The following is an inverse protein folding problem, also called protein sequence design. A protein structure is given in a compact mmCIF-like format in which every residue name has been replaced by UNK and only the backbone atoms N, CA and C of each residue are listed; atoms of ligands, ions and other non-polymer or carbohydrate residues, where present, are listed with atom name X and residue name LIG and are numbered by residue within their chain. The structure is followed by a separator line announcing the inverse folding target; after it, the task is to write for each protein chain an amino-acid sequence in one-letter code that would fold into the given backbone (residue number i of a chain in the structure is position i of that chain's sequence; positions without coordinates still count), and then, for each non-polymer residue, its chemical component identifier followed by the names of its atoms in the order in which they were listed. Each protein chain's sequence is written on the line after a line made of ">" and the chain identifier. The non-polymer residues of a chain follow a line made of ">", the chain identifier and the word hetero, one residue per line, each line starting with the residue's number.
data_IF_150568001348
#
_entry.id   IF_150568001348
#
_cell.length_a   1.000
_cell.length_b   1.000
_cell.length_c   1.000
_cell.angle_alpha   90.00
_cell.angle_beta   90.00
_cell.angle_gamma   90.00
#
_symmetry.space_group_name_H-M   'P 1'
#
loop_
_entity.id
_entity.type
_entity.pdbx_description
1 polymer ?
#
# COMPACT_ATOMS: atom_id res chain seq x y z
N UNK A 1 -5.98 13.40 -16.70
CA UNK A 1 -6.21 12.13 -15.43
C UNK A 1 -4.90 11.98 -14.89
N UNK A 2 -4.35 11.46 -13.83
CA UNK A 2 -2.90 11.15 -13.28
C UNK A 2 -2.47 9.76 -14.07
N UNK A 3 -1.46 9.75 -13.86
CA UNK A 3 -0.41 8.77 -14.49
C UNK A 3 0.10 8.03 -13.45
N UNK A 4 0.00 6.73 -13.02
CA UNK A 4 0.34 6.27 -11.63
C UNK A 4 0.85 5.12 -11.91
N UNK A 5 2.46 4.53 -11.55
CA UNK A 5 2.69 3.08 -11.35
C UNK A 5 2.63 3.16 -9.78
N UNK A 6 2.16 1.18 -9.87
CA UNK A 6 2.57 1.38 -8.64
C UNK A 6 3.23 -0.40 -8.90
N UNK A 7 4.28 -0.16 -7.87
CA UNK A 7 5.18 -1.54 -8.28
C UNK A 7 5.45 -2.52 -6.86
N UNK A 8 4.11 -3.36 -7.02
CA UNK A 8 4.20 -4.20 -5.49
C UNK A 8 4.07 -5.44 -5.63
N UNK A 9 3.68 -5.85 -4.67
CA UNK A 9 3.25 -7.07 -3.88
C UNK A 9 1.53 -7.17 -4.60
N UNK A 10 1.56 -8.53 -5.18
CA UNK A 10 -0.22 -9.29 -4.90
C UNK A 10 -0.25 -10.46 -4.53
N UNK A 11 -1.52 -10.83 -3.66
CA UNK A 11 -1.51 -11.98 -2.74
C UNK A 11 -2.79 -12.56 -3.25
N UNK A 12 -3.54 -13.53 -3.04
CA UNK A 12 -4.63 -13.86 -2.29
C UNK A 12 -4.82 -14.27 -0.70
N UNK A 13 -5.55 -13.50 -0.38
CA UNK A 13 -5.65 -13.81 1.32
C UNK A 13 -7.03 -15.24 1.76
N UNK A 14 -6.68 -16.06 2.21
CA UNK A 14 -6.76 -17.11 2.60
C UNK A 14 -7.69 -17.00 4.32
N UNK A 15 -8.47 -16.57 3.94
CA UNK A 15 -9.02 -16.17 5.43
C UNK A 15 -9.95 -17.14 6.10
N UNK A 16 -9.26 -17.75 7.28
CA UNK A 16 -10.43 -18.79 8.08
C UNK A 16 -11.14 -18.33 9.26
N UNK A 17 -12.21 -18.07 9.46
CA UNK A 17 -12.77 -17.50 10.90
C UNK A 17 -12.93 -18.97 11.58
N UNK A 18 -13.03 -18.48 12.79
CA UNK A 18 -12.96 -19.75 14.40
C UNK A 18 -13.40 -18.96 15.39
N UNK A 19 -13.44 -19.81 16.47
CA UNK A 19 -14.13 -19.26 17.75
C UNK A 19 -12.71 -18.75 18.70
N UNK A 20 -11.27 -19.65 17.96
CA UNK A 20 -10.24 -19.05 18.73
C UNK A 20 -9.01 -19.65 18.25
N UNK A 21 -7.78 -19.08 18.33
CA UNK A 21 -6.26 -19.42 17.46
C UNK A 21 -6.16 -21.18 17.88
N UNK A 22 -5.55 -22.19 17.24
CA UNK A 22 -5.00 -23.39 17.64
C UNK A 22 -3.70 -23.27 18.13
N UNK A 23 -3.47 -24.21 19.29
CA UNK A 23 -2.51 -23.81 19.61
C UNK A 23 -0.99 -24.67 19.32
N UNK A 24 -0.25 -25.57 19.10
CA UNK A 24 0.96 -26.06 18.70
C UNK A 24 0.20 -27.39 19.00
N UNK A 25 0.38 -28.30 17.41
CA UNK A 25 -0.28 -29.87 17.99
C UNK A 25 -1.89 -29.67 18.00
N UNK A 26 -2.23 -28.61 17.92
CA UNK A 26 -3.76 -28.62 18.37
C UNK A 26 -4.72 -28.58 16.94
N UNK A 27 -5.94 -29.22 16.55
CA UNK A 27 -7.09 -28.95 15.43
C UNK A 27 -8.38 -28.34 15.74
N UNK A 28 -8.45 -27.04 15.32
CA UNK A 28 -9.96 -26.32 15.48
C UNK A 28 -10.66 -25.80 14.35
N UNK A 29 -11.73 -26.45 14.61
CA UNK A 29 -13.12 -26.13 13.63
C UNK A 29 -12.98 -24.62 13.18
N UNK A 30 -12.76 -24.13 11.68
CA UNK A 30 -13.41 -23.13 11.08
C UNK A 30 -14.71 -23.05 11.03
N UNK A 31 -14.83 -21.59 11.09
CA UNK A 31 -16.89 -21.54 10.98
C UNK A 31 -17.01 -20.90 9.73
N UNK A 32 -16.50 -20.64 8.88
CA UNK A 32 -16.14 -19.87 7.57
C UNK A 32 -14.66 -19.59 7.03
N UNK A 33 -14.99 -20.00 5.62
CA UNK A 33 -13.64 -19.85 4.62
C UNK A 33 -13.83 -18.73 3.84
N UNK A 34 -12.76 -17.86 3.50
CA UNK A 34 -12.83 -17.34 1.74
C UNK A 34 -11.39 -17.02 1.54
N UNK A 35 -11.41 -16.75 0.14
CA UNK A 35 -10.25 -16.32 -0.79
C UNK A 35 -10.58 -14.56 -1.18
N UNK A 36 -9.92 -13.87 -0.90
CA UNK A 36 -9.82 -12.70 -1.24
C UNK A 36 -8.59 -12.08 -1.78
N UNK A 37 -8.82 -11.46 -2.85
CA UNK A 37 -7.28 -10.94 -3.56
C UNK A 37 -6.95 -9.53 -2.97
N UNK A 38 -5.67 -9.83 -2.57
CA UNK A 38 -5.18 -8.72 -1.72
C UNK A 38 -3.48 -8.53 -1.87
N UNK A 39 -2.59 -8.28 -1.19
CA UNK A 39 -1.25 -7.78 -1.45
C UNK A 39 -1.12 -6.07 -1.31
N UNK A 40 -0.27 -5.31 -0.69
CA UNK A 40 -0.32 -3.91 -0.63
C UNK A 40 -0.29 -3.38 -2.03
N UNK A 41 0.60 -4.19 -2.64
CA UNK A 41 0.73 -3.35 -4.12
C UNK A 41 -0.98 -3.37 -5.08
N UNK A 42 -1.29 -4.78 -4.88
CA UNK A 42 -2.69 -4.25 -5.74
C UNK A 42 -3.65 -3.64 -4.85
N UNK A 43 -3.45 -4.04 -3.73
CA UNK A 43 -4.49 -2.85 -2.64
C UNK A 43 -4.29 -1.59 -3.48
N UNK A 44 -2.94 -0.75 -3.58
CA UNK A 44 -2.80 0.37 -3.63
C UNK A 44 -3.35 0.50 -5.52
N UNK A 45 -2.83 -0.12 -5.85
CA UNK A 45 -3.66 -0.23 -7.75
C UNK A 45 -4.81 0.12 -7.19
N UNK A 46 -5.58 -0.93 -6.66
CA UNK A 46 -7.08 -0.73 -7.11
C UNK A 46 -7.90 0.50 -6.47
N UNK A 47 -7.49 0.76 -5.30
CA UNK A 47 -7.69 2.14 -4.32
C UNK A 47 -7.42 3.26 -5.42
N UNK A 48 -6.26 3.44 -6.06
CA UNK A 48 -5.88 4.84 -6.88
C UNK A 48 -7.03 4.72 -8.73
N UNK A 49 -6.71 3.44 -8.70
CA UNK A 49 -7.54 3.60 -9.77
C UNK A 49 -9.18 3.79 -9.59
N UNK A 50 -10.25 3.39 -8.42
CA UNK A 50 -11.45 3.89 -8.08
C UNK A 50 -11.43 5.36 -8.11
N UNK A 51 -10.57 5.57 -7.18
CA UNK A 51 -9.64 7.75 -7.45
C UNK A 51 -10.10 7.97 -8.53
N UNK A 52 -9.54 7.49 -9.72
CA UNK A 52 -10.10 8.04 -11.40
C UNK A 52 -8.69 8.14 -11.50
N UNK A 53 -7.59 7.97 -10.73
CA UNK A 53 -6.01 7.81 -11.94
C UNK A 53 -6.36 6.80 -12.67
N UNK A 54 -5.45 6.81 -13.71
CA UNK A 54 -4.92 5.90 -15.00
C UNK A 54 -3.99 4.68 -14.28
N UNK A 55 -3.71 3.57 -13.63
CA UNK A 55 -3.12 2.53 -12.98
C UNK A 55 -2.28 1.91 -13.95
N UNK A 56 -1.04 1.58 -13.63
CA UNK A 56 0.15 0.93 -14.01
C UNK A 56 0.26 -0.43 -12.94
N UNK A 57 -0.39 -0.91 -12.86
CA UNK A 57 0.42 -2.30 -12.34
C UNK A 57 1.78 -2.98 -12.67
N UNK A 58 3.05 -2.57 -11.82
CA UNK A 58 4.20 -3.62 -12.45
C UNK A 58 4.72 -4.59 -10.91
N UNK A 59 4.14 -5.84 -11.57
CA UNK A 59 4.08 -7.18 -10.41
C UNK A 59 4.33 -8.40 -10.98
N UNK A 60 4.36 -9.85 -10.21
CA UNK A 60 4.64 -11.16 -10.63
C UNK A 60 3.61 -11.56 -9.87
N UNK A 61 2.62 -12.65 -10.46
CA UNK A 61 2.01 -14.09 -9.78
C UNK A 61 2.13 -14.92 -10.60
N UNK A 62 2.03 -16.11 -9.81
CA UNK A 62 2.02 -17.43 -10.54
C UNK A 62 1.26 -18.07 -11.70
N UNK A 63 1.71 -18.53 -12.16
CA UNK A 63 1.07 -19.67 -13.51
C UNK A 63 0.29 -20.80 -12.49
N UNK A 64 -1.14 -20.28 -11.72
CA UNK A 64 -1.79 -21.04 -11.14
C UNK A 64 -2.88 -20.34 -11.10
N UNK A 65 -3.90 -20.75 -10.17
CA UNK A 65 -5.66 -19.84 -9.76
C UNK A 65 -5.92 -18.65 -9.25
N UNK A 66 -4.94 -18.59 -8.06
CA UNK A 66 -4.77 -17.22 -7.86
C UNK A 66 -4.14 -16.29 -8.46
N UNK A 67 -3.46 -16.31 -9.35
CA UNK A 67 -2.58 -15.70 -10.32
C UNK A 67 -3.21 -15.10 -10.83
N UNK A 68 -4.15 -16.56 -11.69
CA UNK A 68 -5.60 -15.73 -12.72
C UNK A 68 -6.15 -15.18 -11.83
N UNK A 69 -6.93 -15.16 -11.13
CA UNK A 69 -8.02 -14.53 -10.20
C UNK A 69 -7.16 -13.05 -9.70
N UNK A 70 -6.39 -12.86 -9.50
CA UNK A 70 -5.61 -11.58 -8.95
C UNK A 70 -5.36 -10.31 -10.20
N UNK A 71 -4.35 -11.56 -11.34
CA UNK A 71 -4.84 -10.24 -12.23
C UNK A 71 -6.56 -10.27 -13.10
N UNK A 72 -7.56 -10.93 -13.11
CA UNK A 72 -8.65 -11.00 -13.31
C UNK A 72 -9.27 -9.77 -12.52
N UNK A 73 -8.99 -9.51 -11.22
CA UNK A 73 -9.52 -8.47 -9.89
C UNK A 73 -8.72 -7.46 -10.53
N UNK A 74 -7.88 -7.49 -10.64
CA UNK A 74 -6.91 -6.09 -10.76
C UNK A 74 -7.55 -5.49 -12.49
N UNK A 75 -7.86 -6.04 -13.43
CA UNK A 75 -7.88 -5.56 -14.60
C UNK A 75 -9.80 -4.85 -14.29
N UNK A 76 -10.63 -5.99 -14.04
CA UNK A 76 -12.05 -5.72 -13.34
C UNK A 76 -12.32 -4.32 -12.29
N UNK A 77 -11.32 -4.01 -11.59
CA UNK A 77 -11.01 -2.94 -11.29
C UNK A 77 -10.15 -1.69 -11.59
N UNK A 78 -10.34 -1.92 -13.02
CA UNK A 78 -9.22 -0.73 -14.23
C UNK A 78 -8.02 -0.14 -14.01
N UNK A 79 -7.19 -1.46 -13.71
CA UNK A 79 -5.86 -1.36 -13.53
C UNK A 79 -5.27 -1.92 -14.75
N UNK A 80 -3.95 -0.88 -15.59
CA UNK A 80 -3.62 -1.98 -16.53
C UNK A 80 -2.56 -3.05 -16.17
N UNK A 81 -2.41 -4.13 -16.70
CA UNK A 81 -1.88 -5.77 -15.96
C UNK A 81 -0.55 -5.54 -17.04
N UNK A 82 -0.49 -5.02 -17.65
CA UNK A 82 0.29 -5.31 -19.61
C UNK A 82 2.24 -5.56 -18.76
N UNK A 83 2.45 -4.98 -17.59
CA UNK A 83 3.73 -4.91 -16.64
C UNK A 83 3.09 -6.14 -15.54
N UNK A 84 2.26 -7.40 -15.38
CA UNK A 84 1.94 -8.25 -14.69
C UNK A 84 2.48 -9.33 -15.33
N UNK A 85 3.77 -10.10 -14.78
CA UNK A 85 4.28 -11.06 -15.55
C UNK A 85 3.40 -12.77 -14.46
N UNK A 86 3.43 -13.27 -15.33
CA UNK A 86 2.90 -14.57 -14.87
C UNK A 86 4.03 -15.41 -14.78
N UNK A 87 4.92 -15.96 -13.60
CA UNK A 87 6.22 -17.15 -13.73
C UNK A 87 5.62 -18.32 -13.09
N UNK A 88 6.42 -19.47 -14.03
CA UNK A 88 5.75 -20.57 -13.81
C UNK A 88 6.94 -21.96 -12.21
N UNK A 89 7.73 -21.09 -12.09
CA UNK A 89 8.42 -21.83 -11.00
C UNK A 89 7.65 -21.12 -9.88
N UNK A 90 7.56 -20.40 -9.40
CA UNK A 90 6.90 -20.22 -8.24
C UNK A 90 5.08 -20.24 -8.16
N UNK A 91 4.93 -20.24 -7.46
CA UNK A 91 3.41 -19.75 -6.39
C UNK A 91 2.76 -18.40 -6.64
N UNK A 92 1.70 -18.30 -7.09
CA UNK A 92 1.34 -16.72 -6.31
C UNK A 92 1.78 -16.14 -5.24
N UNK A 93 1.44 -15.16 -4.66
CA UNK A 93 1.59 -14.45 -3.35
C UNK A 93 0.53 -15.09 -1.99
N UNK A 94 0.24 -15.54 -1.01
CA UNK A 94 -0.73 -15.78 -0.54
C UNK A 94 -0.78 -15.05 1.22
N UNK A 95 -1.59 -14.54 1.75
CA UNK A 95 -1.72 -14.22 2.58
C UNK A 95 -2.58 -15.53 3.80
N UNK A 96 -2.03 -15.57 4.52
CA UNK A 96 -2.62 -16.57 5.74
C UNK A 96 -3.40 -16.33 6.78
N UNK A 97 -4.71 -15.95 6.87
CA UNK A 97 -5.06 -15.01 7.79
C UNK A 97 -6.32 -15.70 8.92
N UNK A 98 -6.03 -15.68 10.13
CA UNK A 98 -6.86 -16.58 11.09
C UNK A 98 -7.76 -15.27 11.78
N UNK A 99 -8.83 -14.71 11.60
CA UNK A 99 -10.13 -14.37 12.49
C UNK A 99 -10.00 -15.37 13.49
N UNK A 100 -9.63 -14.79 14.76
CA UNK A 100 -10.44 -15.63 16.04
C UNK A 100 -10.29 -14.33 17.59
N UNK A 101 -11.14 -14.65 18.16
CA UNK A 101 -11.41 -13.42 19.50
C UNK A 101 -11.00 -12.17 19.63
N UNK A 102 -11.78 -11.75 17.89
CA UNK A 102 -11.86 -10.17 17.90
C UNK A 102 -10.80 -9.79 17.37
N UNK A 103 -9.43 -10.56 17.08
CA UNK A 103 -8.15 -10.02 15.93
C UNK A 103 -7.44 -11.04 15.11
N UNK A 104 -6.35 -10.91 14.49
CA UNK A 104 -5.95 -11.29 13.14
C UNK A 104 -4.54 -11.61 13.53
N UNK A 105 -4.86 -13.18 12.81
CA UNK A 105 -2.91 -13.52 13.05
C UNK A 105 -2.93 -13.77 11.43
N UNK A 106 -1.50 -13.42 10.72
CA UNK A 106 -1.40 -13.33 9.68
C UNK A 106 0.25 -13.68 9.18
N UNK A 107 0.32 -14.96 8.75
CA UNK A 107 1.82 -15.71 7.83
C UNK A 107 1.38 -15.56 6.32
N UNK A 108 2.01 -14.34 6.15
CA UNK A 108 2.40 -14.32 4.50
C UNK A 108 3.48 -14.91 4.08
N UNK A 109 3.15 -15.54 2.94
CA UNK A 109 4.07 -16.10 1.51
C UNK A 109 4.78 -15.40 0.18
N UNK A 110 5.25 -14.99 0.30
CA UNK A 110 5.66 -14.00 -0.85
C UNK A 110 5.32 -14.53 -2.35
N UNK A 111 5.92 -15.69 -2.82
CA UNK A 111 5.44 -16.50 -3.28
C UNK A 111 6.38 -15.87 -4.54
N UNK A 112 5.25 -15.21 -5.96
CA UNK A 112 5.93 -14.88 -7.18
C UNK A 112 6.88 -13.69 -6.82
N UNK A 113 6.10 -13.05 -5.68
CA UNK A 113 6.36 -11.44 -5.34
C UNK A 113 7.79 -11.11 -5.13
N UNK A 114 8.60 -12.34 -4.75
CA UNK A 114 10.03 -12.37 -4.61
C UNK A 114 11.03 -12.74 -5.78
N UNK A 115 9.89 -12.58 -7.17
CA UNK A 115 10.82 -12.64 -8.28
C UNK A 115 10.54 -11.43 -8.97
N UNK A 116 10.46 -10.00 -8.38
CA UNK A 116 10.53 -8.59 -8.87
C UNK A 116 11.66 -8.17 -8.73
N UNK A 117 12.46 -8.24 -9.55
CA UNK A 117 13.86 -7.69 -9.95
C UNK A 117 14.14 -6.15 -10.33
N UNK A 118 15.14 -6.00 -9.42
CA UNK A 118 15.31 -4.69 -10.26
C UNK A 118 15.05 -3.73 -11.41
N UNK A 119 15.30 -4.68 -12.36
CA UNK A 119 16.05 -4.92 -14.00
C UNK A 119 14.64 -5.05 -14.09
N UNK A 120 13.86 -5.64 -13.95
CA UNK A 120 12.42 -5.92 -14.49
C UNK A 120 11.60 -5.05 -14.02
N UNK A 121 11.51 -4.15 -13.22
CA UNK A 121 10.86 -2.83 -12.76
C UNK A 121 11.53 -1.54 -13.24
N UNK A 122 12.81 -1.18 -13.78
CA UNK A 122 12.90 -0.35 -13.99
C UNK A 122 13.40 -0.41 -15.75
N UNK A 123 12.64 -1.89 -16.44
CA UNK A 123 12.71 -1.80 -17.55
C UNK A 123 11.24 -1.99 -17.87
N UNK A 124 10.07 -1.96 -17.14
CA UNK A 124 8.85 -1.91 -17.36
C UNK A 124 8.67 0.17 -17.37
N UNK A 125 9.04 0.83 -15.81
CA UNK A 125 9.18 2.03 -15.68
C UNK A 125 9.57 2.56 -16.83
N UNK A 126 10.49 2.21 -17.38
CA UNK A 126 11.07 3.13 -18.84
C UNK A 126 10.19 3.16 -20.28
N UNK A 127 8.74 2.14 -20.01
CA UNK A 127 8.21 1.84 -21.40
C UNK A 127 6.77 2.70 -20.78
N UNK A 128 6.54 3.04 -19.81
CA UNK A 128 5.43 3.68 -19.40
C UNK A 128 5.80 4.98 -19.89
N UNK A 129 4.00 5.60 -20.24
CA UNK A 129 4.47 6.82 -20.54
C UNK A 129 4.56 7.71 -19.13
N UNK A 130 4.98 8.82 -19.41
CA UNK A 130 4.92 10.08 -18.43
C UNK A 130 4.08 9.63 -16.94
N UNK A 131 4.64 9.10 -16.26
CA UNK A 131 4.20 8.76 -15.36
C UNK A 131 4.49 9.65 -14.30
N UNK A 132 3.29 10.17 -13.19
CA UNK A 132 3.56 11.17 -12.52
C UNK A 132 3.91 10.76 -10.97
N UNK A 133 3.87 9.88 -10.93
CA UNK A 133 4.29 9.21 -9.13
C UNK A 133 4.26 7.85 -9.58
N UNK A 134 5.20 7.05 -8.72
CA UNK A 134 5.00 5.88 -8.21
C UNK A 134 4.78 5.68 -7.08
N UNK A 135 4.22 4.46 -6.47
CA UNK A 135 3.86 3.72 -5.11
C UNK A 135 4.68 2.64 -4.90
N UNK A 136 5.36 2.67 -4.08
CA UNK A 136 5.90 1.56 -3.64
C UNK A 136 6.20 1.02 -2.01
N UNK A 137 5.79 -0.12 -2.27
CA UNK A 137 5.92 -1.11 -0.59
C UNK A 137 6.83 -1.95 -0.63
N UNK A 138 7.25 -2.67 0.69
CA UNK A 138 8.03 -3.62 1.02
C UNK A 138 7.55 -5.27 1.22
N UNK A 139 6.56 -5.63 0.35
CA UNK A 139 6.66 -6.83 0.39
C UNK A 139 7.30 -7.72 -0.76
N UNK A 140 8.50 -6.51 -1.37
CA UNK A 140 8.78 -7.44 -2.71
C UNK A 140 10.74 -7.05 -2.04
N UNK A 141 11.35 -7.38 -2.66
CA UNK A 141 12.99 -7.84 -2.46
C UNK A 141 13.23 -6.39 -2.01
N UNK A 142 13.90 -6.18 -1.21
CA UNK A 142 14.49 -4.96 -0.86
C UNK A 142 15.20 -4.47 -1.62
N UNK A 143 16.00 -5.15 -2.44
CA UNK A 143 17.12 -4.48 -3.46
C UNK A 143 16.14 -4.00 -4.53
N UNK A 144 15.13 -4.42 -4.80
CA UNK A 144 13.97 -4.15 -5.98
C UNK A 144 13.71 -2.11 -5.67
N UNK A 145 12.73 -2.29 -4.15
CA UNK A 145 12.92 -1.12 -3.13
C UNK A 145 13.89 0.07 -3.55
N UNK A 146 15.15 -0.30 -3.26
CA UNK A 146 16.11 0.97 -3.21
C UNK A 146 16.71 1.05 -4.75
N UNK A 147 16.54 0.02 -5.57
CA UNK A 147 17.26 0.35 -6.65
C UNK A 147 16.27 1.27 -7.76
N UNK A 148 14.42 0.66 -7.22
CA UNK A 148 13.72 1.65 -8.03
C UNK A 148 13.35 3.14 -7.08
N UNK A 149 13.90 3.22 -6.18
CA UNK A 149 13.68 4.77 -5.52
C UNK A 149 14.77 5.56 -6.33
N UNK A 150 15.95 4.77 -6.13
CA UNK A 150 17.48 5.54 -6.93
C UNK A 150 17.10 5.78 -8.60
N UNK A 151 16.58 5.12 -9.12
CA UNK A 151 16.28 4.99 -10.45
C UNK A 151 15.50 6.13 -10.44
N UNK A 152 14.32 6.37 -9.79
CA UNK A 152 12.79 7.28 -10.09
C UNK A 152 13.52 8.86 -9.65
N UNK A 153 14.63 8.85 -8.76
CA UNK A 153 15.03 9.76 -8.30
C UNK A 153 15.84 10.66 -9.62
N UNK A 154 16.90 9.72 -9.97
CA UNK A 154 17.62 9.83 -11.01
C UNK A 154 16.66 10.47 -12.75
N UNK A 155 15.14 9.97 -12.50
CA UNK A 155 14.36 10.23 -13.72
C UNK A 155 13.52 11.15 -13.19
N UNK A 156 13.74 12.07 -11.87
CA UNK A 156 12.84 13.20 -11.87
C UNK A 156 11.40 12.66 -11.52
N UNK A 157 11.04 11.23 -11.26
CA UNK A 157 9.55 10.43 -10.89
C UNK A 157 9.75 10.50 -9.17
N UNK A 158 8.50 11.31 -8.75
CA UNK A 158 8.61 11.29 -7.41
C UNK A 158 7.76 9.92 -6.82
N UNK A 159 8.45 9.87 -5.53
CA UNK A 159 8.23 7.87 -5.47
C UNK A 159 7.75 8.32 -4.11
N UNK A 160 6.28 7.69 -4.09
CA UNK A 160 5.88 7.76 -2.21
C UNK A 160 6.35 6.16 -1.73
N UNK A 161 6.83 6.33 -0.72
CA UNK A 161 7.49 4.55 -0.28
C UNK A 161 6.56 4.80 0.99
N UNK A 162 5.72 3.28 1.04
CA UNK A 162 4.82 2.70 1.98
C UNK A 162 6.01 1.89 2.89
N UNK A 163 6.08 2.48 3.84
CA UNK A 163 7.66 1.29 4.30
C UNK A 163 7.21 -0.02 5.32
N UNK A 164 5.70 -1.06 4.50
CA UNK A 164 4.90 -1.81 4.95
C UNK A 164 5.56 -3.18 4.27
N UNK A 165 5.33 -3.92 5.05
CA UNK A 165 6.02 -4.47 6.41
C UNK A 165 7.32 -3.74 7.13
N UNK A 166 7.12 -3.39 8.06
CA UNK A 166 8.32 -2.51 9.06
C UNK A 166 9.00 -3.47 8.66
N UNK A 167 10.29 -3.00 8.28
CA UNK A 167 11.86 -3.11 8.41
C UNK A 167 12.55 -2.22 7.75
N UNK A 168 14.35 -1.99 8.22
CA UNK A 168 14.87 -1.00 8.50
C UNK A 168 15.15 -0.67 7.11
N UNK A 169 15.05 0.53 6.37
CA UNK A 169 16.19 1.30 5.08
C UNK A 169 17.11 1.89 5.13
N UNK A 170 17.67 1.63 4.26
CA UNK A 170 19.01 2.68 3.77
C UNK A 170 18.76 3.79 3.88
N UNK A 171 19.85 4.59 4.24
CA UNK A 171 19.71 5.88 4.42
C UNK A 171 19.45 6.98 3.00
N UNK A 172 20.08 6.42 2.49
CA UNK A 172 20.25 6.70 0.86
C UNK A 172 18.99 6.14 0.31
N UNK A 173 17.93 5.02 0.45
CA UNK A 173 16.41 4.98 0.10
C UNK A 173 15.50 5.74 0.95
N UNK A 174 15.64 6.03 1.97
CA UNK A 174 15.06 7.17 2.70
C UNK A 174 15.11 8.80 1.96
N UNK A 175 16.46 8.99 1.59
CA UNK A 175 16.52 10.37 0.73
C UNK A 175 16.08 9.88 -0.90
N UNK A 176 16.18 9.02 -1.19
CA UNK A 176 15.54 8.78 -3.27
C UNK A 176 14.24 9.01 -3.11
N UNK A 177 13.50 8.49 -2.03
CA UNK A 177 11.81 8.65 -1.71
C UNK A 177 11.51 9.84 -1.82
N UNK A 178 10.85 10.37 -2.87
CA UNK A 178 10.05 11.58 -2.39
C UNK A 178 9.34 12.14 -1.33
N UNK A 179 8.51 11.03 -0.91
CA UNK A 179 7.40 10.78 0.19
C UNK A 179 7.32 9.63 0.75
N UNK A 180 7.69 9.21 2.43
CA UNK A 180 7.46 8.30 3.47
C UNK A 180 6.47 8.48 3.73
N UNK A 181 5.52 7.51 4.23
CA UNK A 181 4.34 7.15 4.71
C UNK A 181 3.97 5.99 5.95
N UNK A 182 4.86 6.03 6.92
CA UNK A 182 4.80 5.05 8.02
C UNK A 182 3.79 5.31 8.55
N UNK A 183 3.45 4.16 9.37
CA UNK A 183 2.42 4.34 10.88
C UNK A 183 3.67 4.40 11.75
N UNK A 184 3.00 4.74 13.19
CA UNK A 184 3.78 5.17 14.51
C UNK A 184 4.86 3.95 14.78
N UNK A 185 4.70 2.61 14.75
CA UNK A 185 5.42 1.48 14.68
C UNK A 185 6.21 1.18 13.31
N UNK A 186 6.41 1.58 12.32
CA UNK A 186 7.22 1.53 11.34
C UNK A 186 8.23 2.50 11.39
N UNK A 187 7.92 4.00 11.79
CA UNK A 187 8.27 4.75 11.81
C UNK A 187 9.49 5.08 12.82
N UNK A 188 8.79 4.04 13.96
CA UNK A 188 10.22 3.94 15.67
C UNK A 188 11.21 2.90 14.44
N UNK A 189 10.78 1.74 13.69
CA UNK A 189 11.96 1.09 12.79
C UNK A 189 12.59 1.80 11.70
N UNK A 190 12.05 2.53 11.09
CA UNK A 190 12.66 3.31 10.24
C UNK A 190 13.59 4.23 11.00
N UNK A 191 13.52 5.17 12.19
CA UNK A 191 14.34 6.04 13.05
C UNK A 191 14.51 5.37 14.27
N UNK A 192 15.13 4.56 14.75
CA UNK A 192 15.07 4.13 16.16
C UNK A 192 16.03 4.37 17.05
N UNK A 193 16.92 5.79 16.83
CA UNK A 193 17.30 6.60 16.92
C UNK A 193 16.82 8.16 17.84
N UNK A 194 16.24 8.42 16.87
CA UNK A 194 15.23 9.42 17.42
C UNK A 194 14.15 9.51 17.72
N UNK A 195 13.30 10.37 18.44
CA UNK A 195 11.96 10.81 18.75
C UNK A 195 11.26 11.31 17.58
N UNK A 196 10.05 11.18 17.76
CA UNK A 196 8.96 11.43 16.67
C UNK A 196 9.09 12.68 15.89
N UNK A 197 9.22 13.57 17.15
CA UNK A 197 8.94 14.92 16.63
C UNK A 197 10.57 14.86 16.21
N UNK A 198 11.44 14.54 16.89
CA UNK A 198 12.79 14.74 15.37
C UNK A 198 12.94 13.97 14.19
N UNK A 199 12.38 12.68 13.97
CA UNK A 199 12.38 12.27 12.67
C UNK A 199 11.51 13.42 11.66
N UNK A 200 10.37 13.53 12.45
CA UNK A 200 9.67 14.75 11.82
C UNK A 200 10.27 16.31 11.26
N UNK A 201 10.90 16.75 11.98
CA UNK A 201 11.73 17.59 11.46
C UNK A 201 13.13 17.44 10.89
N UNK A 202 13.38 16.47 10.64
CA UNK A 202 14.19 16.16 9.86
C UNK A 202 13.86 15.73 8.39
N UNK A 203 12.78 15.20 8.28
CA UNK A 203 11.98 15.53 6.76
C UNK A 203 11.00 16.24 6.41
N UNK A 204 10.70 17.51 6.77
CA UNK A 204 9.77 18.46 6.32
C UNK A 204 9.09 18.09 5.11
N UNK A 205 8.17 18.16 4.90
CA UNK A 205 7.48 17.88 3.92
C UNK A 205 7.21 16.16 2.91
N UNK A 206 7.93 15.56 3.56
CA UNK A 206 8.42 14.24 3.30
C UNK A 206 7.66 12.73 3.97
N UNK A 207 7.82 13.12 5.11
CA UNK A 207 7.36 12.16 6.32
C UNK A 207 5.83 12.60 6.50
N UNK A 208 5.25 11.49 6.62
CA UNK A 208 3.81 11.90 6.50
C UNK A 208 3.60 10.18 7.86
N UNK A 209 3.62 10.84 9.03
CA UNK A 209 3.25 9.60 10.19
C UNK A 209 1.70 9.16 10.16
N UNK A 210 1.40 8.35 9.83
CA UNK A 210 -0.09 8.06 10.16
C UNK A 210 -0.22 7.62 11.51
N UNK A 211 -1.36 8.20 12.02
CA UNK A 211 -1.89 7.88 13.35
C UNK A 211 -2.93 7.29 13.77
N UNK A 212 -3.47 6.32 12.85
CA UNK A 212 -4.79 5.30 12.64
C UNK A 212 -5.85 6.87 12.70
N UNK A 213 -6.78 7.06 13.76
CA UNK A 213 -8.00 7.38 14.01
C UNK A 213 -7.45 9.29 14.26
N UNK A 214 -6.29 9.25 14.97
CA UNK A 214 -5.96 10.77 15.02
C UNK A 214 -5.42 11.03 13.88
N UNK A 215 -5.18 11.01 12.63
CA UNK A 215 -5.07 10.92 11.30
C UNK A 215 -3.33 10.93 10.79
N UNK A 216 -2.72 11.73 10.19
CA UNK A 216 -1.32 11.78 9.72
C UNK A 216 -0.73 13.30 9.87
N UNK A 217 0.37 13.09 10.97
CA UNK A 217 1.20 14.15 11.52
C UNK A 217 2.28 14.31 10.23
N UNK A 218 2.55 15.20 9.95
CA UNK A 218 4.00 15.97 9.34
C UNK A 218 4.65 17.13 9.96
N UNK A 219 6.08 17.59 9.08
CA UNK A 219 6.82 19.13 9.80
C UNK A 219 6.32 19.90 8.42
N UNK A 220 5.79 21.10 8.18
CA UNK A 220 5.75 21.75 7.26
C UNK A 220 7.42 22.95 6.90
N UNK A 221 7.94 22.15 7.79
CA UNK A 221 9.72 23.04 7.86
C UNK A 221 9.82 24.02 8.84
N UNK A 222 8.76 24.59 9.67
CA UNK A 222 8.71 25.25 10.44
C UNK A 222 7.94 24.83 12.18
N UNK A 223 6.87 23.87 11.93
CA UNK A 223 6.47 23.20 12.75
C UNK A 223 5.63 21.51 12.20
N UNK A 224 5.70 21.03 13.18
CA UNK A 224 4.65 19.95 13.35
C UNK A 224 3.19 20.11 13.02
N UNK A 225 2.59 19.27 11.84
CA UNK A 225 0.74 19.48 12.02
C UNK A 225 0.27 18.15 11.92
N UNK A 226 -0.46 18.37 12.27
CA UNK A 226 -1.73 16.92 12.40
C UNK A 226 -3.08 17.39 10.94
N UNK A 227 -2.68 16.81 9.93
CA UNK A 227 -4.01 16.60 9.34
C UNK A 227 -5.18 15.39 10.05
N UNK A 228 -6.49 15.75 10.87
CA UNK A 228 -7.19 15.19 11.44
C UNK A 228 -7.73 13.89 10.66
N UNK A 229 -8.02 12.67 11.10
CA UNK A 229 -8.90 11.50 10.28
C UNK A 229 -10.29 12.12 10.69
N UNK A 230 -11.11 11.81 9.31
CA UNK A 230 -12.35 11.84 9.35
C UNK A 230 -13.11 10.88 10.99
N UNK A 231 -14.20 10.62 11.40
CA UNK A 231 -14.55 9.82 12.64
C UNK A 231 -15.67 9.19 11.51
N UNK A 232 -15.24 7.45 11.64
CA UNK A 232 -15.72 6.61 10.79
C UNK A 232 -16.05 5.24 12.21
N UNK A 233 -17.38 4.57 11.69
CA UNK A 233 -17.52 3.95 12.12
C UNK A 233 -16.96 2.04 11.59
N UNK A 234 -15.99 1.91 12.31
CA UNK A 234 -14.74 0.85 12.06
C UNK A 234 -15.31 -1.08 11.83
N UNK A 235 -15.40 -0.97 10.45
CA UNK A 235 -16.11 -2.81 10.35
C UNK A 235 -14.55 -3.73 10.52
N UNK A 236 -13.92 -3.55 9.40
CA UNK A 236 -12.61 -3.56 9.11
C UNK A 236 -11.28 -2.56 8.74
N UNK A 237 -10.39 -2.59 9.38
CA UNK A 237 -9.21 -1.81 9.09
C UNK A 237 -8.39 -1.85 8.08
N UNK A 238 -8.28 -3.37 7.68
CA UNK A 238 -7.22 -4.23 6.53
C UNK A 238 -7.42 -2.80 5.41
N UNK A 239 -6.58 -2.47 4.81
CA UNK A 239 -6.61 -2.10 3.61
C UNK A 239 -7.09 -0.46 4.20
N UNK A 240 -6.75 0.30 4.77
CA UNK A 240 -7.12 1.86 5.16
C UNK A 240 -5.93 2.34 4.95
N UNK A 241 -4.84 1.86 5.38
CA UNK A 241 -2.93 2.21 4.96
C UNK A 241 -2.92 2.62 3.65
N UNK A 242 -3.27 1.54 2.73
CA UNK A 242 -3.37 1.04 1.34
C UNK A 242 -3.52 1.95 0.69
N UNK A 243 -5.41 2.50 1.18
CA UNK A 243 -6.53 3.56 0.46
C UNK A 243 -5.92 4.55 0.53
N UNK A 244 -5.03 5.07 1.55
CA UNK A 244 -4.52 6.15 2.40
C UNK A 244 -3.68 6.47 0.99
N UNK A 245 -2.52 5.87 1.11
CA UNK A 245 -1.30 5.70 -0.10
C UNK A 245 -1.68 6.39 -1.43
N UNK A 246 -2.68 5.26 -1.45
CA UNK A 246 -3.22 5.21 -2.88
C UNK A 246 -3.64 6.79 -3.37
N UNK A 247 -4.75 7.23 -2.51
CA UNK A 247 -5.17 8.54 -2.40
C UNK A 247 -4.70 9.74 -2.04
N UNK A 248 -3.12 9.40 -1.35
CA UNK A 248 -2.02 10.80 -1.09
C UNK A 248 -1.61 10.65 -2.79
N UNK A 249 -1.68 9.25 -3.72
CA UNK A 249 -0.48 9.39 -4.73
C UNK A 249 -1.67 10.48 -5.89
N UNK A 250 -2.82 10.14 -5.59
CA UNK A 250 -3.82 10.23 -7.01
C UNK A 250 -3.57 12.22 -6.26
N UNK A 251 -3.97 12.52 -4.83
CA UNK A 251 -4.19 13.86 -4.69
C UNK A 251 -2.82 14.82 -5.16
N UNK A 252 -1.58 14.42 -4.95
CA UNK A 252 -0.26 14.95 -5.56
C UNK A 252 0.18 14.99 -7.13
N UNK A 253 -0.46 14.00 -7.52
CA UNK A 253 -0.08 13.80 -9.02
C UNK A 253 -0.94 15.19 -9.85
N UNK A 254 -2.03 14.97 -9.08
CA UNK A 254 -3.09 16.15 -9.49
C UNK A 254 -2.56 17.75 -8.97
N UNK A 255 -1.26 17.55 -8.45
CA UNK A 255 -1.03 19.11 -8.01
C UNK A 255 -1.77 19.65 -6.51
N UNK A 256 -2.19 18.91 -6.21
CA UNK A 256 -2.54 19.21 -5.19
C UNK A 256 -1.57 19.59 -3.70
N UNK A 257 -1.83 20.79 -2.93
CA UNK A 257 -1.02 21.13 -2.06
C UNK A 257 -0.81 19.65 -0.87
N UNK A 258 0.56 19.73 -0.27
CA UNK A 258 0.25 18.62 1.03
C UNK A 258 -1.02 18.50 1.94
N UNK A 259 -1.42 19.72 2.47
CA UNK A 259 -2.56 19.62 3.56
C UNK A 259 -3.47 19.43 2.68
N UNK A 260 -3.77 19.47 2.02
CA UNK A 260 -5.26 19.43 0.88
C UNK A 260 -4.86 17.31 0.49
N UNK A 261 -3.72 17.36 -0.06
CA UNK A 261 -3.62 15.59 -0.28
C UNK A 261 -3.86 14.83 0.97
N UNK A 262 -3.49 15.01 1.89
CA UNK A 262 -3.37 14.69 2.99
C UNK A 262 -4.79 14.21 3.67
N UNK A 263 -5.40 15.35 3.62
CA UNK A 263 -7.01 15.46 3.58
C UNK A 263 -7.49 14.57 3.09
N UNK A 264 -7.84 14.43 1.70
CA UNK A 264 -7.68 13.79 0.72
C UNK A 264 -7.87 12.38 0.97
N UNK A 265 -6.85 12.03 1.32
CA UNK A 265 -6.04 10.91 1.71
C UNK A 265 -6.90 10.21 3.17
N UNK A 266 -6.64 11.17 3.98
CA UNK A 266 -7.59 10.77 5.21
C UNK A 266 -9.13 10.46 4.84
N UNK A 267 -9.59 11.10 4.26
CA UNK A 267 -11.41 10.88 3.92
C UNK A 267 -11.07 9.49 3.50
N UNK A 268 -10.18 9.37 2.39
CA UNK A 268 -10.21 7.81 1.43
C UNK A 268 -10.20 6.70 2.31
N UNK A 269 -8.84 7.19 2.86
CA UNK A 269 -8.75 5.97 4.26
C UNK A 269 -10.15 6.01 5.73
N UNK A 270 -10.92 6.97 5.72
CA UNK A 270 -12.14 6.84 6.89
C UNK A 270 -13.32 5.99 5.94
N UNK A 271 -13.66 6.36 4.52
CA UNK A 271 -14.23 5.35 4.34
C UNK A 271 -14.00 3.75 4.12
N UNK A 272 -12.78 3.70 3.80
CA UNK A 272 -12.38 2.11 3.39
C UNK A 272 -13.01 1.19 4.24
N UNK A 273 -12.44 1.76 5.80
CA UNK A 273 -12.58 1.19 7.16
C UNK A 273 -14.45 0.41 7.26
N UNK A 274 -15.24 1.02 6.45
CA UNK A 274 -16.36 0.88 7.16
C UNK A 274 -17.44 -0.16 6.19
N UNK A 275 -16.69 -0.95 5.83
CA UNK A 275 -16.50 -2.55 4.66
C UNK A 275 -15.76 -3.11 4.81
N UNK A 276 -16.21 -4.15 5.15
CA UNK A 276 -15.02 -6.07 5.16
C UNK A 276 -14.34 -6.05 4.05
N UNK A 277 -12.99 -6.64 4.58
CA UNK A 277 -11.77 -6.77 3.04
C UNK A 277 -11.43 -4.97 2.75
N UNK A 278 -10.03 -5.55 2.27
CA UNK A 278 -9.04 -4.44 2.05
C UNK A 278 -9.79 -3.84 0.82
N UNK A 279 -10.23 -4.59 0.08
CA UNK A 279 -10.33 -3.72 -1.85
C UNK A 279 -11.71 -3.85 -1.79
N UNK A 280 -12.65 -4.39 -0.52
CA UNK A 280 -14.35 -4.55 -0.35
C UNK A 280 -14.63 -2.81 0.36
N UNK A 281 -13.75 -2.42 1.19
CA UNK A 281 -14.20 -1.11 1.00
C UNK A 281 -13.53 -0.04 0.67
N UNK A 282 -12.67 0.07 -0.37
CA UNK A 282 -12.04 1.23 -0.72
C UNK A 282 -12.67 1.86 -1.56
N UNK A 283 -13.20 3.42 -1.66
CA UNK A 283 -14.00 4.10 -1.94
C UNK A 283 -14.17 4.54 -3.33
N UNK A 284 -15.03 4.81 -4.44
CA UNK A 284 -14.94 5.78 -5.62
C UNK A 284 -15.05 6.73 -5.34
N UNK A 285 -13.85 7.48 -6.17
CA UNK A 285 -13.69 9.12 -6.39
C UNK A 285 -15.09 10.29 -5.44
N UNK A 286 -16.15 9.45 -6.07
CA UNK A 286 -17.22 10.50 -5.85
C UNK A 286 -17.79 10.24 -4.59
N UNK A 287 -17.42 8.99 -3.48
CA UNK A 287 -17.88 9.22 -2.33
C UNK A 287 -17.09 9.88 -1.90
N UNK A 288 -15.57 10.31 -2.15
CA UNK A 288 -14.40 11.03 -1.66
C UNK A 288 -14.47 12.93 -1.37
N UNK A 289 -14.99 12.72 -2.85
CA UNK A 289 -15.26 14.52 -2.74
C UNK A 289 -16.69 14.81 -2.46
N UNK A 290 -18.08 14.19 -2.52
CA UNK A 290 -18.93 14.73 -1.62
C UNK A 290 -18.82 14.74 -0.69
N UNK A 291 -17.91 14.16 0.58
CA UNK A 291 -17.65 14.51 1.89
C UNK A 291 -16.79 15.47 1.98
N UNK A 292 -15.85 15.76 1.51
CA UNK A 292 -15.09 16.75 1.76
C UNK A 292 -15.25 18.49 1.37
N UNK A 293 -16.65 18.05 0.44
CA UNK A 293 -17.38 19.87 0.47
C UNK A 293 -18.24 20.17 1.37
#
# INVERSE_FOLDING_TARGET
>A
MSEICVIGSCSMDLVVTSDRRPKAGETVLGTDFQTVPGGKGANQAVAASRLGANVYMVGKAGNDGYGKAIIENLKANGVNTDYMETVTHKKSGTAHIVLAEGDNSIVVVKGANDDISPDYAKSALAKLPGIDIVLIQQEIPEETVEEVCSYCRAQQIPVILNPAPARPLKQSTIEDAAYLTPNEHEASILFPDRTKEEALAGYPGKLFITEGKQGVRYSDGTKERLVPAFPAEAVDTTGAGDTFNAALAVALAEGRDIEQALLFANRAASLSVQHFGAQGGMPARKEVEELLS
#
